data_IF_208045022451
#
_entry.id   IF_208045022451
#
_cell.length_a   1.000
_cell.length_b   1.000
_cell.length_c   1.000
_cell.angle_alpha   90.00
_cell.angle_beta   90.00
_cell.angle_gamma   90.00
#
_symmetry.space_group_name_H-M   'P 1'
#
loop_
_entity.id
_entity.type
_entity.pdbx_description
1 polymer ?
#
# COMPACT_ATOMS: atom_id res chain seq x y z
N UNK A 1 -13.26 -28.35 -8.56
CA UNK A 1 -12.05 -27.87 -8.58
C UNK A 1 -11.07 -27.38 -9.51
N UNK A 2 -12.11 -27.06 -10.80
CA UNK A 2 -11.61 -26.58 -12.20
C UNK A 2 -11.34 -24.72 -12.44
N UNK A 3 -12.12 -24.08 -11.68
CA UNK A 3 -12.05 -22.39 -11.71
C UNK A 3 -10.65 -22.54 -11.38
N UNK A 4 -10.33 -21.92 -10.23
CA UNK A 4 -8.93 -21.83 -10.03
C UNK A 4 -7.54 -22.26 -10.83
N UNK A 5 -7.69 -23.25 -11.28
CA UNK A 5 -6.79 -23.98 -12.62
C UNK A 5 -7.14 -23.29 -13.23
N UNK A 6 -8.17 -22.90 -14.35
CA UNK A 6 -8.55 -22.08 -15.36
C UNK A 6 -7.76 -20.79 -15.27
N UNK A 7 -8.45 -20.01 -13.94
CA UNK A 7 -7.59 -18.72 -13.70
C UNK A 7 -5.98 -18.65 -13.80
N UNK A 8 -4.99 -19.53 -12.96
CA UNK A 8 -4.05 -20.20 -13.09
C UNK A 8 -3.21 -20.39 -14.56
N UNK A 9 -4.16 -21.23 -15.19
CA UNK A 9 -3.11 -21.36 -16.64
C UNK A 9 -3.21 -20.26 -17.15
N UNK A 10 -4.34 -19.22 -17.29
CA UNK A 10 -4.34 -18.02 -18.14
C UNK A 10 -3.39 -17.30 -17.82
N UNK A 11 -3.53 -17.17 -16.38
CA UNK A 11 -2.06 -15.85 -15.98
C UNK A 11 -0.94 -16.26 -16.47
N UNK A 12 -0.63 -17.87 -16.52
CA UNK A 12 0.61 -18.02 -16.46
C UNK A 12 0.71 -17.65 -18.09
N UNK A 13 -0.19 -17.99 -19.47
CA UNK A 13 0.11 -17.50 -20.57
C UNK A 13 -0.03 -16.06 -20.63
N UNK A 14 -0.25 -15.27 -20.13
CA UNK A 14 -0.24 -13.45 -19.79
C UNK A 14 1.21 -13.30 -19.56
N UNK A 15 1.67 -14.15 -18.29
CA UNK A 15 3.06 -13.80 -17.45
C UNK A 15 4.00 -14.17 -19.07
N UNK A 16 4.08 -14.97 -19.90
CA UNK A 16 4.98 -15.42 -20.76
C UNK A 16 4.73 -15.12 -21.76
N UNK A 17 4.21 -14.55 -22.30
CA UNK A 17 3.68 -13.48 -23.68
C UNK A 17 4.27 -12.10 -23.12
N UNK A 18 4.46 -11.74 -22.29
CA UNK A 18 5.16 -10.33 -21.34
C UNK A 18 6.54 -10.48 -21.06
N UNK A 19 6.88 -11.61 -20.76
CA UNK A 19 8.25 -12.43 -20.57
C UNK A 19 8.85 -12.33 -21.80
N UNK A 20 8.21 -12.74 -22.70
CA UNK A 20 8.68 -12.82 -24.45
C UNK A 20 8.90 -11.25 -24.95
N UNK A 21 8.23 -10.44 -24.72
CA UNK A 21 8.06 -8.90 -24.99
C UNK A 21 9.51 -8.30 -24.24
N UNK A 22 9.71 -8.27 -23.11
CA UNK A 22 10.49 -8.05 -22.23
C UNK A 22 11.68 -9.01 -23.01
N UNK A 23 12.31 -10.43 -23.14
CA UNK A 23 13.10 -10.50 -23.72
C UNK A 23 13.71 -9.77 -25.50
N UNK A 24 12.65 -9.18 -25.85
CA UNK A 24 12.81 -9.14 -27.22
C UNK A 24 12.92 -7.60 -27.06
N UNK A 25 13.30 -7.18 -25.90
CA UNK A 25 13.20 -5.37 -25.28
C UNK A 25 11.91 -5.22 -25.77
N UNK A 26 10.79 -5.27 -26.07
CA UNK A 26 9.73 -4.19 -26.28
C UNK A 26 9.09 -4.25 -24.66
N UNK A 27 9.36 -4.75 -23.74
CA UNK A 27 9.23 -4.82 -22.65
C UNK A 27 10.22 -4.12 -21.45
N UNK A 28 10.21 -2.89 -20.57
CA UNK A 28 11.05 -2.46 -19.42
C UNK A 28 11.09 -3.60 -18.27
N UNK A 29 9.43 -4.44 -18.27
CA UNK A 29 9.76 -5.15 -16.54
C UNK A 29 9.09 -6.76 -17.19
N UNK A 30 9.47 -7.91 -16.32
CA UNK A 30 9.46 -8.97 -16.55
C UNK A 30 7.84 -9.25 -15.48
N UNK A 31 7.40 -10.56 -15.72
CA UNK A 31 6.34 -10.88 -14.38
C UNK A 31 6.69 -12.07 -14.21
N UNK A 32 6.06 -12.90 -13.00
CA UNK A 32 6.66 -13.82 -12.09
C UNK A 32 5.23 -14.49 -11.54
N UNK A 33 5.53 -15.54 -11.53
CA UNK A 33 4.24 -16.67 -10.90
C UNK A 33 4.11 -16.27 -9.38
N UNK A 34 3.63 -15.80 -9.01
CA UNK A 34 3.11 -15.25 -7.68
C UNK A 34 1.54 -16.06 -6.65
N UNK A 35 1.18 -15.83 -5.53
CA UNK A 35 -0.11 -16.17 -4.36
C UNK A 35 -0.87 -15.12 -5.36
N UNK A 36 -1.01 -14.38 -6.13
CA UNK A 36 -2.01 -13.66 -6.86
C UNK A 36 -2.30 -14.63 -8.39
N UNK A 37 -1.11 -15.26 -8.66
CA UNK A 37 -1.55 -15.99 -9.86
C UNK A 37 -2.57 -16.35 -10.36
N UNK A 38 -3.32 -17.51 -9.26
CA UNK A 38 -4.92 -18.37 -9.32
C UNK A 38 -6.25 -16.68 -9.01
N UNK A 39 -5.76 -15.62 -8.84
CA UNK A 39 -6.68 -14.39 -8.95
C UNK A 39 -7.26 -13.56 -10.63
N UNK A 40 -8.30 -13.73 -10.41
CA UNK A 40 -9.19 -12.85 -11.84
C UNK A 40 -8.24 -11.49 -11.49
N UNK A 41 -8.14 -10.25 -12.65
CA UNK A 41 -7.78 -8.82 -12.34
C UNK A 41 -9.46 -8.57 -11.23
N UNK A 42 -10.56 -8.55 -11.45
CA UNK A 42 -11.66 -8.23 -10.29
C UNK A 42 -11.26 -8.85 -9.28
N UNK A 43 -11.28 -10.39 -8.97
CA UNK A 43 -10.96 -10.68 -7.82
C UNK A 43 -9.58 -9.97 -6.86
N UNK A 44 -8.91 -9.62 -7.52
CA UNK A 44 -7.48 -8.75 -7.10
C UNK A 44 -7.85 -7.58 -6.32
N UNK A 45 -8.66 -7.10 -7.77
CA UNK A 45 -9.00 -5.70 -7.29
C UNK A 45 -9.96 -5.26 -5.93
N UNK A 46 -11.06 -6.42 -5.91
CA UNK A 46 -11.65 -6.36 -4.46
C UNK A 46 -11.29 -6.28 -3.48
N UNK A 47 -10.12 -7.34 -3.29
CA UNK A 47 -10.03 -8.23 -2.43
C UNK A 47 -8.29 -6.96 -1.86
N UNK A 48 -7.66 -6.46 -2.69
CA UNK A 48 -6.29 -5.81 -2.35
C UNK A 48 -6.41 -4.46 -2.58
N UNK A 49 -7.29 -3.71 -3.73
CA UNK A 49 -7.06 -2.24 -3.22
C UNK A 49 -8.60 -1.63 -2.57
N UNK A 50 -8.32 -1.61 -1.41
CA UNK A 50 -9.37 -0.91 -1.19
C UNK A 50 -9.40 0.64 -0.42
N UNK A 51 -8.27 1.14 -1.28
CA UNK A 51 -8.34 2.41 -1.09
C UNK A 51 -9.76 3.48 -2.09
N UNK A 52 -10.48 3.93 -1.13
CA UNK A 52 -11.11 5.14 -1.64
C UNK A 52 -10.88 6.55 -2.16
N UNK A 53 -10.76 6.72 -3.51
CA UNK A 53 -10.45 8.20 -4.12
C UNK A 53 -11.57 9.30 -3.36
N UNK A 54 -10.96 10.25 -2.15
CA UNK A 54 -12.09 11.19 -1.89
C UNK A 54 -12.00 12.80 -2.77
N UNK A 55 -13.00 13.08 -3.24
CA UNK A 55 -12.80 14.15 -3.58
C UNK A 55 -11.62 15.11 -2.64
N UNK A 56 -10.70 15.88 -4.31
CA UNK A 56 -9.36 15.93 -3.84
C UNK A 56 -9.68 17.99 -3.49
N UNK A 57 -10.03 18.13 -2.37
CA UNK A 57 -9.95 19.55 -1.84
C UNK A 57 -8.26 20.47 -1.99
N UNK A 58 -8.68 21.03 -2.96
CA UNK A 58 -6.74 21.42 -3.14
C UNK A 58 -6.64 22.18 -2.37
N UNK A 59 -5.59 21.86 -1.05
CA UNK A 59 -5.37 22.57 0.09
C UNK A 59 -3.73 23.02 -1.08
N UNK A 60 -4.09 23.91 -1.30
CA UNK A 60 -2.20 24.67 -1.26
C UNK A 60 -1.73 24.77 -0.18
N UNK A 61 -1.02 23.68 0.48
CA UNK A 61 0.15 23.79 0.81
C UNK A 61 1.33 23.85 -0.21
N UNK A 62 1.66 25.10 -0.07
CA UNK A 62 2.75 26.22 -0.56
C UNK A 62 3.96 24.92 -0.14
N UNK A 63 4.78 23.99 -1.04
CA UNK A 63 5.84 23.35 -0.58
C UNK A 63 6.34 24.70 -1.22
N UNK A 64 7.64 24.85 0.48
CA UNK A 64 8.32 25.49 0.35
C UNK A 64 9.19 25.20 -0.65
N UNK A 65 9.94 26.02 -1.51
CA UNK A 65 10.74 25.58 -2.50
C UNK A 65 12.16 26.00 -1.68
N UNK A 66 12.54 24.44 -1.39
CA UNK A 66 13.67 24.74 -0.36
C UNK A 66 14.91 25.15 -1.27
N UNK A 67 15.83 25.81 -1.18
CA UNK A 67 17.02 26.38 -1.86
C UNK A 67 18.04 25.25 -2.62
N UNK A 68 18.66 25.44 -3.86
CA UNK A 68 19.24 24.60 -4.72
C UNK A 68 20.63 23.46 -3.92
N UNK A 69 19.38 22.21 -3.59
CA UNK A 69 20.25 21.35 -3.25
C UNK A 69 20.91 20.20 -3.96
N UNK A 70 22.59 20.00 -4.40
CA UNK A 70 22.77 19.16 -5.06
C UNK A 70 22.15 17.81 -4.62
N UNK A 71 21.17 17.25 -5.41
CA UNK A 71 20.72 16.16 -5.01
C UNK A 71 21.42 14.82 -5.81
N UNK A 72 21.44 13.92 -5.21
CA UNK A 72 22.37 12.63 -5.52
C UNK A 72 21.60 12.13 -6.86
N UNK A 73 22.25 11.21 -8.05
CA UNK A 73 21.65 10.94 -8.87
C UNK A 73 20.34 9.95 -8.88
N UNK A 74 20.82 9.45 -7.55
CA UNK A 74 19.67 8.05 -7.10
C UNK A 74 19.97 7.82 -5.66
N UNK A 75 18.85 7.23 -4.72
CA UNK A 75 18.78 7.11 -3.43
C UNK A 75 18.19 5.73 -3.28
N UNK A 76 18.84 4.81 -2.66
CA UNK A 76 18.08 3.75 -1.84
C UNK A 76 18.10 3.76 -0.63
N UNK A 77 16.86 3.96 -0.11
CA UNK A 77 16.35 3.72 1.16
C UNK A 77 16.82 2.51 2.47
N UNK A 78 16.95 1.30 1.56
CA UNK A 78 17.13 0.03 2.01
C UNK A 78 18.66 0.03 2.09
N UNK A 79 19.36 0.14 1.68
CA UNK A 79 20.95 0.85 1.68
C UNK A 79 21.00 1.49 3.14
N UNK A 80 20.38 2.56 3.10
CA UNK A 80 20.32 3.12 4.49
C UNK A 80 19.52 2.65 5.70
N UNK A 81 18.77 1.22 5.64
CA UNK A 81 18.55 1.09 6.62
C UNK A 81 17.00 1.77 7.25
N UNK A 82 16.62 2.55 6.74
CA UNK A 82 15.27 3.59 6.76
C UNK A 82 14.05 2.97 6.68
N UNK A 83 14.23 1.78 5.76
CA UNK A 83 13.18 0.76 5.06
C UNK A 83 12.65 -0.31 6.47
N UNK A 84 11.46 -0.47 6.93
CA UNK A 84 11.43 -1.85 7.16
C UNK A 84 11.04 -2.75 6.83
N UNK A 85 10.95 -4.08 6.96
CA UNK A 85 10.94 -5.22 6.52
C UNK A 85 9.67 -5.63 5.79
N UNK A 86 9.52 -6.04 4.62
CA UNK A 86 8.47 -5.88 3.48
C UNK A 86 7.09 -6.66 4.52
N UNK A 87 5.79 -6.05 4.69
CA UNK A 87 4.67 -6.38 5.11
C UNK A 87 3.74 -6.97 4.23
N UNK A 88 2.95 -7.97 4.67
CA UNK A 88 1.77 -8.59 3.91
C UNK A 88 0.69 -8.09 4.26
N UNK A 89 -0.78 -7.78 3.49
CA UNK A 89 -1.63 -6.68 3.87
C UNK A 89 -2.62 -7.81 4.05
N UNK A 90 -2.42 -9.08 3.48
CA UNK A 90 -3.69 -10.82 3.35
C UNK A 90 -4.90 -9.82 2.77
N UNK A 91 -5.75 -10.60 2.93
CA UNK A 91 -7.49 -10.30 2.26
C UNK A 91 -7.90 -9.19 2.66
N UNK A 92 -7.38 -8.39 2.60
CA UNK A 92 -7.68 -7.02 3.24
C UNK A 92 -8.00 -5.95 2.66
N UNK A 93 -7.71 -5.69 1.44
CA UNK A 93 -7.53 -4.18 0.67
C UNK A 93 -6.88 -2.90 1.64
N UNK A 94 -5.95 -3.20 2.51
CA UNK A 94 -5.85 -2.01 3.79
C UNK A 94 -4.12 -1.28 3.46
N UNK A 95 -4.14 -2.09 1.72
CA UNK A 95 -2.81 -0.88 1.03
C UNK A 95 -2.80 0.38 1.80
N UNK A 96 -3.63 1.19 1.65
CA UNK A 96 -2.90 2.65 2.26
C UNK A 96 -2.43 2.72 3.59
N UNK A 97 -3.13 1.76 4.17
CA UNK A 97 -2.65 1.78 5.88
C UNK A 97 -1.14 1.39 6.26
N UNK A 98 -0.33 0.23 4.90
CA UNK A 98 0.68 0.08 4.63
C UNK A 98 1.69 0.99 4.15
N UNK A 99 0.74 2.07 3.29
CA UNK A 99 1.71 3.50 2.37
C UNK A 99 2.28 4.25 3.67
N UNK A 100 1.46 4.34 5.13
CA UNK A 100 1.34 5.46 6.07
C UNK A 100 2.54 5.43 6.88
N UNK A 101 3.22 6.12 6.98
CA UNK A 101 4.32 6.20 8.18
C UNK A 101 3.60 6.08 8.98
N UNK A 102 3.82 5.02 10.21
CA UNK A 102 2.62 4.52 10.92
C UNK A 102 2.92 5.18 12.37
N UNK A 103 1.97 6.47 12.73
CA UNK A 103 1.73 6.87 13.88
C UNK A 103 0.05 6.65 14.13
N UNK A 104 0.14 6.17 15.49
CA UNK A 104 -1.13 5.70 15.97
C UNK A 104 -1.59 6.46 16.72
N UNK A 105 -2.69 7.28 16.73
CA UNK A 105 -3.36 7.48 18.29
C UNK A 105 -4.69 6.92 18.34
N UNK A 106 -4.98 6.48 19.84
CA UNK A 106 -6.31 6.15 20.62
C UNK A 106 -7.40 6.92 20.29
N UNK A 107 -8.47 7.20 19.29
CA UNK A 107 -9.20 7.51 19.34
C UNK A 107 -11.21 7.20 19.99
N UNK A 108 -11.87 7.85 20.28
CA UNK A 108 -12.81 7.67 20.70
C UNK A 108 -13.98 7.99 20.04
N UNK A 109 -15.27 7.21 19.23
CA UNK A 109 -16.20 7.77 18.20
C UNK A 109 -17.14 8.39 18.93
N UNK A 110 -17.96 9.46 18.54
CA UNK A 110 -18.94 9.56 19.28
C UNK A 110 -20.42 8.78 19.51
N UNK A 111 -19.74 7.68 19.26
CA UNK A 111 -21.03 6.70 20.03
C UNK A 111 -19.93 5.28 20.79
N UNK A 112 -19.11 6.19 21.39
CA UNK A 112 -18.24 5.27 22.44
C UNK A 112 -17.27 4.12 21.69
N UNK A 113 -17.52 3.86 20.51
CA UNK A 113 -16.35 3.00 19.97
C UNK A 113 -15.15 3.28 19.93
N UNK A 114 -13.88 2.10 20.87
CA UNK A 114 -12.66 2.73 20.51
C UNK A 114 -11.86 2.98 19.19
N UNK A 115 -11.34 3.28 18.12
CA UNK A 115 -10.37 3.13 17.09
C UNK A 115 -9.13 3.09 17.27
N UNK A 116 -8.53 3.01 16.16
CA UNK A 116 -7.14 3.84 15.39
C UNK A 116 -6.97 4.56 14.68
N UNK A 117 -6.61 5.49 14.66
CA UNK A 117 -6.18 6.87 14.30
C UNK A 117 -4.64 6.51 13.44
N UNK A 118 -5.09 6.03 12.67
CA UNK A 118 -3.27 7.06 11.76
C UNK A 118 -3.25 7.87 11.31
N UNK A 119 -2.02 7.76 11.30
CA UNK A 119 -1.48 9.15 10.43
C UNK A 119 -0.58 9.39 9.73
N UNK A 120 -0.74 10.21 8.19
CA UNK A 120 0.25 9.60 7.34
C UNK A 120 1.05 11.01 6.72
N UNK A 121 2.73 10.69 6.50
CA UNK A 121 3.28 12.20 6.55
C UNK A 121 2.87 12.75 5.07
N UNK A 122 1.42 12.64 4.36
CA UNK A 122 1.01 12.91 3.34
C UNK A 122 0.14 14.22 3.40
N UNK A 123 0.22 15.29 4.59
CA UNK A 123 -0.37 16.20 4.77
C UNK A 123 -1.99 15.68 5.05
N UNK A 124 -2.50 17.05 5.27
CA UNK A 124 -4.21 16.72 5.84
C UNK A 124 -4.99 16.70 4.40
N UNK A 125 -4.42 16.87 3.31
CA UNK A 125 -5.27 16.77 2.45
C UNK A 125 -5.47 14.80 2.06
N UNK A 126 -4.87 13.96 2.95
CA UNK A 126 -4.93 12.91 2.55
C UNK A 126 -5.91 12.07 3.45
N UNK A 127 -6.70 11.26 3.60
CA UNK A 127 -7.99 10.46 4.27
C UNK A 127 -8.63 11.41 4.87
N UNK A 128 -9.04 11.61 6.05
CA UNK A 128 -10.28 12.41 6.87
C UNK A 128 -9.14 13.29 7.29
N UNK A 129 -9.21 14.11 6.67
CA UNK A 129 -7.87 15.65 7.44
C UNK A 129 -6.52 15.23 7.52
N UNK A 130 -6.04 14.05 6.30
CA UNK A 130 -4.39 13.35 6.91
C UNK A 130 -4.55 12.73 7.93
N UNK A 131 -5.71 11.45 8.37
CA UNK A 131 -6.33 10.57 8.87
C UNK A 131 -7.00 9.59 8.59
N UNK A 132 -6.52 8.35 8.88
CA UNK A 132 -7.50 7.11 8.69
C UNK A 132 -8.34 6.22 9.94
N UNK A 133 -9.36 6.30 9.62
CA UNK A 133 -9.83 5.47 11.09
C UNK A 133 -9.91 3.64 11.12
N UNK A 134 -9.42 3.35 11.64
CA UNK A 134 -9.90 1.76 11.82
C UNK A 134 -10.21 1.27 12.92
N UNK A 135 -11.17 0.26 12.68
CA UNK A 135 -11.82 -0.57 13.77
C UNK A 135 -10.85 -1.43 14.72
N UNK A 136 -10.55 -0.49 15.89
CA UNK A 136 -9.84 -1.74 17.16
C UNK A 136 -10.92 -2.69 17.83
N UNK A 137 -9.37 -4.14 18.50
CA UNK A 137 -9.89 -5.14 19.00
C UNK A 137 -11.33 -5.86 17.75
N UNK A 138 -11.02 -5.77 16.48
CA UNK A 138 -11.45 -6.64 15.93
C UNK A 138 -10.64 -7.46 15.14
N UNK A 139 -9.94 -8.22 16.30
CA UNK A 139 -8.84 -9.62 15.80
C UNK A 139 -7.76 -9.03 15.38
N UNK A 140 -7.25 -7.86 15.66
CA UNK A 140 -5.99 -7.38 15.03
C UNK A 140 -5.88 -7.23 13.32
N UNK A 141 -7.63 -6.68 13.48
CA UNK A 141 -7.61 -6.69 11.91
C UNK A 141 -6.46 -6.05 10.61
N UNK A 142 -6.53 -6.81 9.46
CA UNK A 142 -5.54 -7.05 8.84
C UNK A 142 -3.99 -6.58 9.23
N UNK A 143 -3.71 -7.35 10.56
CA UNK A 143 -2.55 -7.46 10.90
C UNK A 143 -1.56 -5.80 11.40
N UNK A 144 -2.75 -5.33 11.56
CA UNK A 144 -1.68 -3.53 11.66
C UNK A 144 -1.11 -3.62 13.00
N UNK A 145 -1.52 -4.31 14.49
CA UNK A 145 -1.35 -4.22 15.55
C UNK A 145 0.29 -5.21 15.81
N UNK A 146 0.31 -5.86 14.59
CA UNK A 146 1.54 -6.88 14.65
C UNK A 146 2.78 -6.36 14.87
N UNK A 147 3.11 -5.00 14.72
CA UNK A 147 4.19 -4.42 14.70
C UNK A 147 4.36 -3.06 14.95
N UNK A 148 5.13 -2.74 16.25
CA UNK A 148 5.04 -1.17 16.26
C UNK A 148 6.42 -1.06 15.66
N UNK A 149 6.49 0.02 14.99
CA UNK A 149 8.15 0.63 14.51
C UNK A 149 7.71 2.30 14.87
N UNK A 150 9.18 3.07 15.81
CA UNK A 150 9.06 3.85 16.35
C UNK A 150 10.26 4.72 15.48
N UNK A 151 10.03 5.18 14.49
CA UNK A 151 11.13 5.50 13.70
C UNK A 151 12.22 6.21 14.68
N UNK A 152 13.11 6.28 15.14
CA UNK A 152 14.19 7.10 15.95
C UNK A 152 14.65 8.30 14.77
N UNK A 153 14.43 9.79 15.14
CA UNK A 153 15.00 11.11 14.17
C UNK A 153 17.00 10.46 14.82
#
# INVERSE_FOLDING_TARGET
MWYRQAIFENNKRIINHQNEKYMRGESSYRVEINYFADLTKTEFFELYKGYQYGKRQETSRSVQKQEDFDLPASVNWITKKIVTPVKNQRNCGSCYAFSTKMGWIIGLSRTGHVLLILVSSWGSSWGENGYIKMSRGKNNQCGIATAASYPLL
#
